data_IF_924562107832
#
_entry.id   IF_924562107832
#
_cell.length_a   1.000
_cell.length_b   1.000
_cell.length_c   1.000
_cell.angle_alpha   90.00
_cell.angle_beta   90.00
_cell.angle_gamma   90.00
#
_symmetry.space_group_name_H-M   'P 1'
#
loop_
_entity.id
_entity.type
_entity.pdbx_description
1 polymer ?
#
# COMPACT_ATOMS: atom_id res chain seq x y z
N UNK A 1 -64.64 -31.06 -19.33
CA UNK A 1 -63.14 -31.05 -20.33
C UNK A 1 -62.33 -30.24 -19.14
N UNK A 2 -61.68 -30.97 -18.05
CA UNK A 2 -60.95 -31.02 -17.43
C UNK A 2 -59.41 -31.69 -18.28
N UNK A 3 -58.39 -30.50 -18.32
CA UNK A 3 -57.08 -31.44 -19.03
C UNK A 3 -56.61 -30.51 -19.92
N UNK A 4 -56.00 -29.06 -20.05
CA UNK A 4 -55.85 -28.11 -20.42
C UNK A 4 -54.81 -26.89 -20.14
N UNK A 5 -54.65 -27.05 -18.86
CA UNK A 5 -54.19 -25.64 -18.13
C UNK A 5 -53.24 -26.80 -17.62
N UNK A 6 -53.06 -28.12 -17.09
CA UNK A 6 -52.36 -28.77 -15.54
C UNK A 6 -51.01 -29.33 -16.61
N UNK A 7 -50.95 -28.98 -17.31
CA UNK A 7 -49.72 -29.30 -18.81
C UNK A 7 -49.02 -27.91 -19.07
N UNK A 8 -48.77 -26.97 -18.99
CA UNK A 8 -48.36 -25.91 -18.91
C UNK A 8 -47.48 -25.56 -17.54
N UNK A 9 -48.10 -25.79 -16.35
CA UNK A 9 -47.51 -25.00 -15.20
C UNK A 9 -45.81 -25.75 -14.45
N UNK A 10 -45.77 -27.26 -15.56
CA UNK A 10 -44.22 -27.69 -15.16
C UNK A 10 -43.14 -27.24 -16.18
N UNK A 11 -43.28 -26.60 -16.82
CA UNK A 11 -42.43 -26.03 -17.55
C UNK A 11 -41.57 -24.90 -17.11
N UNK A 12 -42.56 -24.03 -16.81
CA UNK A 12 -41.73 -22.81 -16.03
C UNK A 12 -41.06 -22.54 -14.59
N UNK A 13 -41.08 -23.67 -14.27
CA UNK A 13 -40.49 -24.08 -12.64
C UNK A 13 -38.78 -24.93 -13.47
N UNK A 14 -38.82 -25.12 -14.57
CA UNK A 14 -37.48 -25.95 -14.66
C UNK A 14 -36.08 -24.94 -15.35
N UNK A 15 -36.45 -23.76 -15.56
CA UNK A 15 -35.79 -23.03 -16.05
C UNK A 15 -35.03 -21.36 -15.74
N UNK A 16 -35.92 -21.34 -14.32
CA UNK A 16 -35.23 -20.17 -13.30
C UNK A 16 -34.09 -20.74 -12.54
N UNK A 17 -33.89 -22.13 -12.72
CA UNK A 17 -32.47 -22.93 -11.75
C UNK A 17 -31.24 -22.18 -12.39
N UNK A 18 -31.29 -21.89 -13.54
CA UNK A 18 -30.26 -21.85 -14.62
C UNK A 18 -29.57 -20.46 -14.69
N UNK A 19 -30.49 -19.46 -14.43
CA UNK A 19 -29.59 -18.26 -14.78
C UNK A 19 -29.68 -18.16 -12.76
N UNK A 20 -28.30 -18.56 -12.62
CA UNK A 20 -27.53 -18.72 -11.03
C UNK A 20 -27.23 -17.31 -11.75
N UNK A 21 -27.72 -15.96 -11.25
CA UNK A 21 -26.83 -14.85 -11.13
C UNK A 21 -25.47 -15.30 -10.50
N UNK A 22 -24.30 -14.84 -11.51
CA UNK A 22 -23.24 -14.86 -10.23
C UNK A 22 -23.38 -13.80 -9.02
N UNK A 23 -23.72 -14.31 -8.10
CA UNK A 23 -23.92 -13.21 -7.13
C UNK A 23 -21.92 -12.70 -7.35
N UNK A 24 -22.19 -11.69 -7.69
CA UNK A 24 -21.13 -10.85 -7.85
C UNK A 24 -20.61 -10.91 -6.34
N UNK A 25 -20.03 -11.54 -5.43
CA UNK A 25 -18.94 -11.58 -4.71
C UNK A 25 -18.73 -10.06 -4.48
N UNK A 26 -19.25 -8.84 -3.75
CA UNK A 26 -18.46 -8.38 -3.28
C UNK A 26 -17.56 -8.97 -1.79
N UNK A 27 -16.56 -9.44 -2.47
CA UNK A 27 -15.30 -9.73 -1.50
C UNK A 27 -15.43 -8.25 -0.59
N UNK A 28 -15.63 -8.53 0.42
CA UNK A 28 -15.33 -7.06 1.60
C UNK A 28 -13.66 -7.59 1.63
N UNK A 29 -13.52 -6.87 0.90
CA UNK A 29 -11.78 -6.08 0.56
C UNK A 29 -11.79 -5.57 2.38
N UNK A 30 -11.71 -6.54 2.72
CA UNK A 30 -10.73 -6.47 4.49
C UNK A 30 -9.69 -6.21 4.20
N UNK A 31 -8.62 -5.09 4.28
CA UNK A 31 -7.61 -5.24 4.02
C UNK A 31 -7.44 -6.02 5.90
N UNK A 32 -7.38 -7.15 5.97
CA UNK A 32 -6.37 -7.72 6.74
C UNK A 32 -5.13 -8.12 6.70
N UNK A 33 -4.19 -7.29 5.85
CA UNK A 33 -3.01 -7.02 5.57
C UNK A 33 -2.79 -5.67 7.01
N UNK A 34 -3.20 -5.71 7.82
CA UNK A 34 -2.29 -5.75 8.85
C UNK A 34 -0.79 -5.90 8.86
N UNK A 35 -0.38 -5.54 7.86
CA UNK A 35 1.02 -5.53 8.19
C UNK A 35 1.75 -5.47 9.41
N UNK A 36 2.53 -6.62 9.81
CA UNK A 36 2.85 -6.67 11.13
C UNK A 36 4.10 -5.92 10.89
N UNK A 37 3.72 -4.51 11.34
CA UNK A 37 4.86 -3.44 11.15
C UNK A 37 5.28 -3.56 12.25
N UNK A 38 6.87 -4.09 12.07
CA UNK A 38 8.42 -4.47 12.68
C UNK A 38 8.42 -2.65 12.59
N UNK A 39 8.07 -2.38 14.28
CA UNK A 39 8.50 -0.98 14.38
C UNK A 39 9.90 -0.47 14.04
N UNK A 40 9.88 -0.32 12.83
CA UNK A 40 11.77 0.04 11.95
C UNK A 40 11.82 1.03 12.34
N UNK A 41 13.28 0.97 13.37
CA UNK A 41 14.14 1.88 14.00
C UNK A 41 14.92 2.69 12.85
N UNK A 42 15.09 4.10 12.83
CA UNK A 42 15.87 4.65 12.44
C UNK A 42 17.20 4.10 11.92
N UNK A 43 17.85 3.32 12.75
CA UNK A 43 19.28 2.68 13.43
C UNK A 43 18.84 1.52 12.25
N UNK A 44 17.84 0.74 12.46
CA UNK A 44 17.73 -1.03 11.25
C UNK A 44 17.92 -0.16 9.94
N UNK A 45 16.85 1.08 9.78
CA UNK A 45 16.79 1.87 8.39
C UNK A 45 18.06 2.12 8.09
N UNK A 46 18.70 2.95 8.71
CA UNK A 46 20.38 2.89 8.10
C UNK A 46 21.33 2.15 7.74
N UNK A 47 21.49 0.58 8.25
CA UNK A 47 22.18 -0.36 8.46
C UNK A 47 21.42 -0.96 7.08
N UNK A 48 20.25 -1.26 7.07
CA UNK A 48 19.98 -1.72 5.88
C UNK A 48 19.92 -1.42 4.40
N UNK A 49 19.71 -0.35 4.74
CA UNK A 49 19.88 0.77 3.15
C UNK A 49 21.63 1.08 2.92
N UNK A 50 22.15 0.80 4.24
CA UNK A 50 23.73 1.06 3.86
C UNK A 50 24.55 2.18 3.64
N UNK A 51 23.62 3.42 4.14
CA UNK A 51 23.80 4.81 4.33
C UNK A 51 25.53 4.88 3.84
N UNK A 52 25.86 5.38 3.29
CA UNK A 52 27.48 5.75 2.70
C UNK A 52 27.90 6.70 3.62
N UNK A 53 27.57 8.08 4.07
CA UNK A 53 27.83 9.20 4.59
C UNK A 53 26.98 9.71 5.96
N UNK A 54 26.88 10.54 7.18
CA UNK A 54 27.04 10.79 7.73
C UNK A 54 25.51 12.03 7.69
N UNK A 55 25.65 12.62 6.36
CA UNK A 55 24.34 13.14 5.94
C UNK A 55 23.43 12.12 5.43
N UNK A 56 23.41 11.05 4.60
CA UNK A 56 22.23 10.23 4.52
C UNK A 56 21.92 9.72 5.72
N UNK A 57 22.90 9.34 6.98
CA UNK A 57 22.60 8.92 8.09
C UNK A 57 21.36 10.06 8.71
N UNK A 58 21.39 11.39 8.84
CA UNK A 58 20.82 12.30 9.08
C UNK A 58 19.65 12.66 8.37
N UNK A 59 19.64 12.30 7.05
CA UNK A 59 18.22 12.69 6.73
C UNK A 59 17.35 11.40 6.80
N UNK A 60 17.47 10.35 7.67
CA UNK A 60 16.43 9.09 7.89
C UNK A 60 15.99 9.92 8.62
N UNK A 61 16.72 10.08 9.81
CA UNK A 61 16.66 11.29 11.40
C UNK A 61 16.16 12.23 11.05
N UNK A 62 16.04 12.74 10.49
CA UNK A 62 14.91 14.02 9.52
C UNK A 62 13.95 13.59 9.17
N UNK A 63 13.84 12.30 8.32
CA UNK A 63 12.77 12.12 7.84
C UNK A 63 11.98 11.40 8.67
N UNK A 64 12.29 10.48 10.34
CA UNK A 64 11.46 10.52 10.70
C UNK A 64 10.87 11.48 12.01
N UNK A 65 11.69 12.25 11.93
CA UNK A 65 11.54 13.53 12.54
C UNK A 65 10.04 13.91 12.02
N UNK A 66 10.28 14.17 10.52
CA UNK A 66 8.88 14.31 9.97
C UNK A 66 7.70 13.69 9.76
N UNK A 67 7.78 12.31 10.12
CA UNK A 67 6.71 11.72 10.36
C UNK A 67 6.25 11.91 11.48
N UNK A 68 7.10 12.02 12.89
CA UNK A 68 6.82 12.26 14.02
C UNK A 68 5.83 13.62 14.42
N UNK A 69 5.90 14.66 13.54
CA UNK A 69 5.44 15.70 13.55
C UNK A 69 3.79 15.80 12.45
N UNK A 70 3.99 14.66 11.41
CA UNK A 70 2.85 14.29 10.52
C UNK A 70 2.81 14.73 9.57
N UNK A 71 3.96 15.03 9.18
CA UNK A 71 3.99 15.98 7.74
C UNK A 71 3.97 15.27 6.84
N UNK A 72 4.87 13.73 7.30
CA UNK A 72 5.42 12.92 6.17
C UNK A 72 4.27 11.47 6.69
N UNK A 73 4.14 11.10 5.55
CA UNK A 73 3.10 9.45 5.90
C UNK A 73 4.40 8.66 6.51
N UNK A 74 3.87 7.76 7.34
CA UNK A 74 4.79 7.03 7.90
C UNK A 74 5.41 5.95 6.78
N UNK A 75 3.77 5.13 6.52
CA UNK A 75 3.49 4.41 5.32
C UNK A 75 4.22 4.65 4.08
N UNK A 76 4.49 5.69 3.74
CA UNK A 76 5.10 6.14 2.88
C UNK A 76 7.02 6.20 2.98
N UNK A 77 7.69 6.69 3.63
CA UNK A 77 8.79 6.11 4.12
C UNK A 77 8.91 4.40 4.21
N UNK A 78 8.23 3.58 4.48
CA UNK A 78 8.01 2.25 5.02
C UNK A 78 8.04 1.66 3.31
N UNK A 79 7.03 2.25 2.41
CA UNK A 79 6.83 1.82 1.18
C UNK A 79 8.36 2.08 0.60
N UNK A 80 8.97 3.29 0.83
CA UNK A 80 10.16 3.67 -0.20
C UNK A 80 11.10 3.32 0.38
N UNK A 81 11.38 2.40 1.48
CA UNK A 81 12.59 1.41 2.11
C UNK A 81 12.25 0.13 1.53
N UNK A 82 11.36 -0.27 1.46
CA UNK A 82 11.25 -1.52 1.06
C UNK A 82 11.26 -1.59 -0.67
N UNK A 83 10.81 -0.56 -1.37
CA UNK A 83 11.04 -0.43 -2.57
C UNK A 83 12.45 -0.70 -2.67
N UNK A 84 13.18 0.25 -1.94
CA UNK A 84 15.25 0.05 -1.91
C UNK A 84 15.49 -1.30 -1.37
N UNK A 85 15.29 -1.69 -0.42
CA UNK A 85 15.89 -3.09 0.13
C UNK A 85 16.02 -4.65 -1.01
N UNK A 86 15.22 -4.25 -1.79
CA UNK A 86 14.82 -5.27 -2.76
C UNK A 86 15.93 -4.72 -4.14
N UNK A 87 16.84 -4.01 -3.84
CA UNK A 87 17.42 -3.56 -4.65
C UNK A 87 18.80 -4.24 -4.63
N UNK A 88 19.84 -4.82 -5.66
CA UNK A 88 20.92 -5.08 -5.36
C UNK A 88 21.77 -4.69 -5.23
N UNK A 89 22.12 -3.51 -5.65
CA UNK A 89 22.74 -2.30 -5.23
C UNK A 89 22.53 -0.96 -4.87
N UNK A 90 23.08 0.11 -4.32
CA UNK A 90 22.83 1.57 -4.28
C UNK A 90 20.98 1.77 -3.16
N UNK A 91 20.97 0.78 -2.14
CA UNK A 91 19.89 0.75 -1.60
C UNK A 91 19.28 2.33 -1.66
N UNK A 92 20.36 2.78 -0.44
CA UNK A 92 20.23 4.07 -0.30
C UNK A 92 19.52 5.37 -1.21
N UNK A 93 20.41 5.17 -2.68
CA UNK A 93 19.67 6.09 -3.38
C UNK A 93 18.40 5.79 -4.32
N UNK A 94 17.96 4.82 -4.16
CA UNK A 94 16.89 3.89 -4.97
C UNK A 94 15.79 4.44 -3.43
N UNK A 95 16.27 4.96 -2.20
CA UNK A 95 15.23 5.02 -1.52
C UNK A 95 15.30 6.57 -1.14
N UNK A 96 16.35 7.00 -1.16
CA UNK A 96 16.24 8.71 -1.25
C UNK A 96 15.35 9.42 -2.59
N UNK A 97 15.78 8.72 -3.74
CA UNK A 97 14.70 8.97 -4.74
C UNK A 97 13.57 8.28 -5.00
N UNK A 98 12.79 7.57 -4.79
CA UNK A 98 11.78 6.94 -4.82
C UNK A 98 11.16 7.76 -3.55
N UNK A 99 11.52 7.96 -2.67
CA UNK A 99 10.74 8.95 -1.62
C UNK A 99 10.37 10.09 -1.75
N UNK A 100 11.59 11.40 -2.35
CA UNK A 100 11.60 12.47 -2.93
C UNK A 100 10.37 12.31 -3.99
N UNK A 101 10.53 11.37 -5.04
CA UNK A 101 9.54 11.30 -6.34
C UNK A 101 8.19 11.41 -5.96
N UNK A 102 8.12 10.55 -4.84
CA UNK A 102 7.12 10.46 -4.29
C UNK A 102 6.56 10.97 -3.30
N UNK A 103 6.95 12.03 -2.34
CA UNK A 103 6.69 13.03 -1.84
C UNK A 103 6.58 14.59 -2.66
N UNK A 104 7.30 14.57 -3.77
CA UNK A 104 6.65 15.26 -4.82
C UNK A 104 5.30 15.55 -5.50
N UNK A 105 4.62 13.88 -5.50
CA UNK A 105 3.48 13.26 -5.66
C UNK A 105 2.44 13.92 -5.61
N UNK A 106 2.67 13.77 -4.00
CA UNK A 106 1.39 13.92 -2.61
C UNK A 106 1.86 15.58 -2.59
N UNK A 107 2.40 16.57 -3.49
CA UNK A 107 2.67 18.38 -3.00
C UNK A 107 3.87 18.42 -1.98
N UNK A 108 4.39 17.55 -1.47
CA UNK A 108 5.09 17.88 0.19
C UNK A 108 6.65 18.17 -0.98
N UNK A 109 7.17 19.03 -0.39
CA UNK A 109 8.58 19.42 -0.68
C UNK A 109 9.35 18.86 0.29
N UNK A 110 9.89 17.68 0.14
CA UNK A 110 10.81 17.32 1.01
C UNK A 110 12.26 18.18 1.71
N UNK A 111 12.81 18.63 0.89
CA UNK A 111 14.00 19.62 0.70
C UNK A 111 13.48 20.62 1.56
N UNK A 112 12.67 21.30 1.15
CA UNK A 112 11.97 22.48 2.10
C UNK A 112 11.83 22.02 3.58
N UNK A 113 11.32 21.03 3.94
CA UNK A 113 10.43 20.48 4.82
C UNK A 113 11.82 19.59 5.76
N UNK A 114 12.92 19.18 5.71
CA UNK A 114 14.01 19.23 6.51
C UNK A 114 14.72 20.29 6.64
N UNK A 115 14.98 21.38 5.64
CA UNK A 115 15.59 22.66 5.77
C UNK A 115 14.98 23.17 6.92
N UNK A 116 13.68 22.96 7.72
CA UNK A 116 12.95 23.50 8.43
C UNK A 116 13.23 22.63 9.90
N UNK A 117 14.14 22.03 9.76
CA UNK A 117 14.23 21.24 11.33
C UNK A 117 15.41 21.35 12.08
#
# INVERSE_FOLDING_TARGET
>A
MKNLITQFAQIIFFWSLLFGLPIFQTEDFTPSAQAQYIQLTPDQMKAALFCPTDESKKFIDDCFALVQRGILPESLVLSAFQYAINKPKNRWVYFETSLSLRCERMGINLAKEIAKL
#
